data_IF_359910527772
#
_entry.id   IF_359910527772
#
_cell.length_a   1.000
_cell.length_b   1.000
_cell.length_c   1.000
_cell.angle_alpha   90.00
_cell.angle_beta   90.00
_cell.angle_gamma   90.00
#
_symmetry.space_group_name_H-M   'P 1'
#
loop_
_entity.id
_entity.type
_entity.pdbx_description
1 polymer ?
#
# COMPACT_ATOMS: atom_id res chain seq x y z
N UNK A 1 41.34 51.64 -4.38
CA UNK A 1 41.16 50.31 -4.73
C UNK A 1 40.64 49.99 -3.48
N UNK A 2 41.25 49.59 -2.16
CA UNK A 2 40.56 48.47 -0.93
C UNK A 2 38.97 49.07 -0.50
N UNK A 3 38.74 50.42 -0.44
CA UNK A 3 37.82 51.04 0.28
C UNK A 3 36.54 50.72 -1.20
N UNK A 4 36.97 50.51 -2.24
CA UNK A 4 35.30 49.66 -3.24
C UNK A 4 35.36 48.77 -2.95
N UNK A 5 36.17 47.79 -3.03
CA UNK A 5 36.13 46.78 -2.62
C UNK A 5 35.25 45.73 -0.91
N UNK A 6 35.62 46.44 -0.17
CA UNK A 6 34.83 46.88 0.90
C UNK A 6 33.18 47.41 0.85
N UNK A 7 33.11 48.17 0.21
CA UNK A 7 31.60 48.53 0.09
C UNK A 7 31.16 47.68 -0.66
N UNK A 8 31.73 46.74 -1.33
CA UNK A 8 31.18 46.04 -2.44
C UNK A 8 30.48 44.63 -1.85
N UNK A 9 31.64 44.68 -0.92
CA UNK A 9 31.66 43.11 -0.16
C UNK A 9 30.72 43.13 0.83
N UNK A 10 29.94 44.25 1.51
CA UNK A 10 28.65 44.30 2.57
C UNK A 10 27.70 44.34 1.86
N UNK A 11 27.33 45.01 0.66
CA UNK A 11 26.35 44.64 -0.45
C UNK A 11 25.94 42.93 -0.70
N UNK A 12 26.95 42.62 -1.32
CA UNK A 12 27.12 40.95 -1.44
C UNK A 12 26.97 40.21 -0.40
N UNK A 13 27.37 40.36 0.76
CA UNK A 13 27.05 39.66 2.01
C UNK A 13 25.45 40.11 2.22
N UNK A 14 24.99 41.18 2.34
CA UNK A 14 23.59 41.44 2.15
C UNK A 14 22.78 40.51 0.99
N UNK A 15 22.74 40.57 0.27
CA UNK A 15 22.19 40.14 -1.31
C UNK A 15 22.58 38.67 -0.46
N UNK A 16 23.63 37.96 0.03
CA UNK A 16 23.65 36.66 0.22
C UNK A 16 22.41 35.99 1.71
N UNK A 17 22.59 36.96 2.75
CA UNK A 17 21.39 36.78 4.10
C UNK A 17 20.40 37.22 3.04
N UNK A 18 20.13 37.97 2.38
CA UNK A 18 18.56 38.34 1.97
C UNK A 18 18.28 36.82 1.19
N UNK A 19 18.73 36.37 0.20
CA UNK A 19 18.75 35.30 -0.49
C UNK A 19 18.58 34.26 0.31
N UNK A 20 19.52 33.93 1.52
CA UNK A 20 19.28 32.73 2.58
C UNK A 20 18.40 33.08 3.52
N UNK A 21 17.64 33.61 3.69
CA UNK A 21 16.32 34.55 4.32
C UNK A 21 15.17 34.27 3.71
N UNK A 22 15.07 34.37 2.33
CA UNK A 22 13.80 33.89 1.41
C UNK A 22 14.05 32.60 1.30
N UNK A 23 14.78 31.80 1.79
CA UNK A 23 14.59 30.18 1.11
C UNK A 23 13.90 29.99 2.62
N UNK A 24 13.72 30.81 3.16
CA UNK A 24 12.39 29.91 4.97
C UNK A 24 10.96 30.36 4.32
N UNK A 25 10.39 29.11 4.36
CA UNK A 25 9.18 28.46 4.23
C UNK A 25 8.23 28.46 2.85
N UNK A 26 9.06 27.42 2.40
CA UNK A 26 7.78 26.51 1.60
C UNK A 26 7.58 25.68 3.12
N UNK A 27 6.88 25.73 4.08
CA UNK A 27 6.41 24.50 4.95
C UNK A 27 6.46 23.49 4.47
N UNK A 28 7.05 22.57 4.46
CA UNK A 28 7.57 21.10 4.18
C UNK A 28 7.10 20.34 5.30
N UNK A 29 6.30 20.04 5.90
CA UNK A 29 5.84 19.56 6.78
C UNK A 29 6.18 17.93 6.61
N UNK A 30 6.86 17.32 8.06
CA UNK A 30 6.97 15.62 7.38
C UNK A 30 6.30 15.57 8.70
N UNK A 31 4.91 14.07 8.31
CA UNK A 31 4.24 13.86 8.67
C UNK A 31 5.03 12.28 9.08
N UNK A 32 5.04 11.80 10.01
CA UNK A 32 4.81 9.98 10.39
C UNK A 32 3.44 9.62 10.38
N UNK A 33 3.16 8.85 9.66
CA UNK A 33 1.72 8.76 9.37
C UNK A 33 1.64 7.11 10.55
N UNK A 34 2.85 6.46 10.99
CA UNK A 34 3.42 5.42 11.40
C UNK A 34 4.95 5.48 11.65
N UNK A 35 5.48 3.97 12.74
CA UNK A 35 6.55 3.76 12.39
C UNK A 35 6.78 3.11 10.99
N UNK A 36 6.45 2.57 10.31
CA UNK A 36 6.60 2.09 8.59
C UNK A 36 6.36 3.16 7.79
N UNK A 37 5.69 4.34 7.50
CA UNK A 37 5.28 5.37 6.72
C UNK A 37 5.57 6.84 6.94
N UNK A 38 6.36 7.23 6.54
CA UNK A 38 5.99 8.82 6.38
C UNK A 38 6.29 9.64 5.09
N UNK A 39 5.73 10.92 5.13
CA UNK A 39 5.32 11.47 3.78
C UNK A 39 5.55 13.21 4.28
N UNK A 40 5.95 13.98 2.94
CA UNK A 40 6.04 16.00 3.32
C UNK A 40 4.96 16.12 2.90
N UNK A 41 4.45 16.86 2.91
CA UNK A 41 3.30 17.84 2.51
C UNK A 41 3.37 19.41 2.50
N UNK A 42 3.35 20.19 1.79
CA UNK A 42 3.61 20.82 2.15
C UNK A 42 2.21 21.59 2.28
N UNK A 43 2.26 23.33 2.71
CA UNK A 43 1.30 23.59 2.80
C UNK A 43 0.25 24.04 4.55
N UNK A 44 -0.30 24.23 4.86
CA UNK A 44 -0.97 24.77 5.87
C UNK A 44 -2.18 23.27 6.06
N UNK A 45 -2.10 22.50 7.07
CA UNK A 45 -2.72 21.38 7.30
C UNK A 45 -3.39 21.13 8.17
N UNK A 46 -4.23 20.21 7.28
CA UNK A 46 -5.31 19.66 9.10
C UNK A 46 -5.18 18.04 8.68
N UNK A 47 -4.83 17.63 10.38
CA UNK A 47 -5.17 16.32 10.97
C UNK A 47 -6.47 15.98 11.28
N UNK A 48 -6.95 15.45 10.39
CA UNK A 48 -8.39 14.66 10.57
C UNK A 48 -8.29 13.10 10.79
N UNK A 49 -8.21 12.74 12.80
CA UNK A 49 -8.21 11.46 12.93
C UNK A 49 -10.16 10.88 12.54
N UNK A 50 -10.62 9.99 11.90
CA UNK A 50 -11.76 9.61 11.94
C UNK A 50 -11.37 8.17 11.87
N UNK A 51 -12.63 7.48 12.79
CA UNK A 51 -13.00 6.11 13.41
C UNK A 51 -14.04 5.88 12.30
N UNK A 52 -14.04 5.68 11.09
CA UNK A 52 -14.80 4.94 10.63
C UNK A 52 -15.52 3.60 10.46
N UNK A 53 -16.05 2.72 10.64
CA UNK A 53 -16.29 1.47 10.59
C UNK A 53 -15.05 0.76 10.96
N UNK A 54 -14.50 0.68 12.32
CA UNK A 54 -13.25 -0.03 12.67
C UNK A 54 -12.00 0.00 11.93
N UNK A 55 -12.14 1.31 10.90
CA UNK A 55 -11.08 1.42 9.98
C UNK A 55 -10.31 3.03 10.16
N UNK A 56 -9.02 2.54 10.95
CA UNK A 56 -8.62 3.92 11.57
C UNK A 56 -7.80 4.46 10.67
N UNK A 57 -8.60 5.37 9.87
CA UNK A 57 -8.25 6.75 8.84
C UNK A 57 -7.60 7.82 9.68
N UNK A 58 -6.02 7.69 8.77
CA UNK A 58 -5.39 9.38 9.29
C UNK A 58 -5.77 10.27 8.22
N UNK A 59 -6.36 10.93 8.06
CA UNK A 59 -6.32 12.22 6.99
C UNK A 59 -5.34 13.18 7.06
N UNK A 60 -4.77 13.65 6.15
CA UNK A 60 -4.23 15.12 6.09
C UNK A 60 -4.44 15.17 5.01
N UNK A 61 -5.23 16.87 5.38
CA UNK A 61 -5.23 17.29 4.32
C UNK A 61 -4.69 18.87 4.39
N UNK A 62 -4.24 18.95 2.72
CA UNK A 62 -3.63 20.70 2.72
C UNK A 62 -3.90 21.24 1.65
N UNK A 63 -4.08 22.48 1.55
CA UNK A 63 -4.52 23.07 0.50
C UNK A 63 -3.49 24.14 -0.23
N UNK A 64 -2.87 23.75 -1.37
CA UNK A 64 -1.94 24.99 -1.60
C UNK A 64 -2.60 25.61 -3.13
N UNK A 65 -3.33 26.78 -3.05
CA UNK A 65 -3.39 27.39 -4.45
C UNK A 65 -4.46 26.79 -5.22
N UNK A 66 -4.61 25.88 -5.70
CA UNK A 66 -5.70 24.51 -7.03
C UNK A 66 -4.97 23.23 -6.13
N UNK A 67 -4.10 23.03 -5.82
CA UNK A 67 -3.85 21.85 -5.15
C UNK A 67 -3.95 20.97 -4.15
N UNK A 68 -4.52 19.79 -4.10
CA UNK A 68 -5.23 19.25 -2.75
C UNK A 68 -4.30 17.97 -2.11
N UNK A 69 -4.06 17.92 -1.24
CA UNK A 69 -2.81 16.80 -0.64
C UNK A 69 -3.87 16.03 0.11
N UNK A 70 -3.79 14.48 0.09
CA UNK A 70 -4.64 13.82 0.94
C UNK A 70 -3.55 12.12 1.14
N UNK A 71 -3.45 11.75 2.21
CA UNK A 71 -2.96 10.88 2.62
C UNK A 71 -3.97 9.85 3.94
N UNK A 72 -4.26 8.89 3.52
CA UNK A 72 -4.88 7.89 4.38
C UNK A 72 -4.41 6.57 4.70
N UNK A 73 -4.35 6.19 5.64
CA UNK A 73 -4.07 4.63 6.19
C UNK A 73 -5.91 3.56 6.43
N UNK A 74 -5.72 2.53 6.18
CA UNK A 74 -6.68 1.85 5.63
C UNK A 74 -6.12 0.42 6.60
N UNK A 75 -6.83 -0.46 7.63
CA UNK A 75 -6.81 -1.36 7.65
C UNK A 75 -7.88 -2.41 6.77
N UNK A 76 -6.68 -3.35 5.47
CA UNK A 76 -7.45 -3.78 4.73
C UNK A 76 -8.13 -5.25 5.28
N UNK A 77 -8.05 -5.51 6.18
CA UNK A 77 -8.82 -6.89 6.75
C UNK A 77 -8.51 -7.05 8.59
N UNK A 78 -10.00 -7.55 8.59
CA UNK A 78 -9.75 -7.46 10.47
C UNK A 78 -8.95 -8.77 10.85
N UNK A 79 -7.93 -8.30 11.93
CA UNK A 79 -7.02 -9.03 12.47
C UNK A 79 -7.63 -10.60 12.94
N UNK A 80 -9.43 -11.06 13.03
CA UNK A 80 -9.50 -11.50 13.23
C UNK A 80 -9.63 -12.74 12.50
N UNK A 81 -9.41 -12.12 10.71
CA UNK A 81 -9.47 -12.95 9.62
C UNK A 81 -8.48 -14.39 9.46
N UNK A 82 -8.66 -15.71 9.35
CA UNK A 82 -8.04 -16.31 9.07
C UNK A 82 -6.82 -15.75 8.00
N UNK A 83 -5.56 -16.65 7.98
CA UNK A 83 -4.94 -16.12 7.03
C UNK A 83 -4.90 -16.86 5.77
N UNK A 84 -6.03 -18.07 5.83
CA UNK A 84 -6.46 -18.60 4.42
C UNK A 84 -7.90 -18.39 4.39
N UNK A 85 -8.42 -17.67 4.99
CA UNK A 85 -9.90 -17.17 4.66
C UNK A 85 -9.48 -15.31 3.87
N UNK A 86 -8.39 -14.99 4.30
CA UNK A 86 -7.98 -13.59 3.93
C UNK A 86 -7.89 -13.55 1.98
N UNK A 87 -7.90 -12.28 2.03
CA UNK A 87 -8.14 -11.84 0.23
C UNK A 87 -6.47 -11.25 0.42
N UNK A 88 -6.16 -11.39 1.23
CA UNK A 88 -4.27 -10.67 1.13
C UNK A 88 -3.88 -10.73 -0.36
N UNK A 89 -2.52 -10.45 -0.91
CA UNK A 89 -1.57 -10.96 -1.61
C UNK A 89 -1.24 -11.85 -1.24
N UNK A 90 0.05 -13.01 -2.15
CA UNK A 90 0.69 -13.68 -1.82
C UNK A 90 1.96 -13.91 -2.31
N UNK A 91 1.47 -13.42 -3.40
CA UNK A 91 2.71 -13.11 -4.57
C UNK A 91 2.54 -11.83 -5.45
N UNK A 92 3.86 -11.78 -6.48
CA UNK A 92 3.62 -9.87 -6.71
C UNK A 92 2.40 -10.39 -8.03
N UNK A 93 2.16 -11.01 -8.53
CA UNK A 93 0.85 -11.07 -9.72
C UNK A 93 -0.47 -11.35 -9.03
N UNK A 94 -0.76 -11.77 -7.58
CA UNK A 94 -1.85 -11.33 -6.85
C UNK A 94 -1.90 -9.93 -5.98
N UNK A 95 -0.69 -9.65 -5.76
CA UNK A 95 -0.61 -7.38 -5.66
C UNK A 95 -1.12 -6.97 -6.61
N UNK A 96 -0.51 -7.05 -7.95
CA UNK A 96 -1.19 -6.51 -8.54
C UNK A 96 -2.41 -6.14 -9.07
N UNK A 97 -3.16 -7.73 -9.29
CA UNK A 97 -4.51 -7.82 -9.13
C UNK A 97 -5.28 -7.25 -8.04
N UNK A 98 -4.37 -7.32 -7.07
CA UNK A 98 -5.41 -6.63 -6.09
C UNK A 98 -5.51 -4.80 -6.46
N UNK A 99 -4.43 -4.43 -6.54
CA UNK A 99 -4.19 -2.79 -7.29
C UNK A 99 -4.93 -2.67 -8.16
N UNK A 100 -5.14 -3.13 -9.37
CA UNK A 100 -6.08 -3.16 -10.33
C UNK A 100 -7.76 -3.01 -10.43
N UNK A 101 -8.01 -4.27 -9.10
CA UNK A 101 -9.19 -4.03 -8.46
C UNK A 101 -9.88 -2.86 -8.04
N UNK A 102 -8.48 -2.68 -6.93
CA UNK A 102 -8.87 -0.88 -6.11
C UNK A 102 -9.26 0.06 -7.53
N UNK A 103 -8.47 0.14 -8.68
CA UNK A 103 -7.97 1.11 -9.51
C UNK A 103 -9.18 1.01 -10.07
N UNK A 104 -10.20 -0.48 -10.55
CA UNK A 104 -11.29 -0.45 -11.19
C UNK A 104 -12.82 0.06 -10.21
N UNK A 105 -12.49 -0.10 -8.84
CA UNK A 105 -13.36 0.20 -7.83
C UNK A 105 -14.03 1.56 -7.87
N UNK A 106 -12.17 2.24 -7.60
CA UNK A 106 -12.55 3.58 -7.88
C UNK A 106 -13.00 4.41 -9.27
N UNK A 107 -12.54 4.13 -10.27
CA UNK A 107 -13.31 3.98 -11.44
C UNK A 107 -14.67 4.10 -11.22
N UNK A 108 -15.12 3.02 -10.87
CA UNK A 108 -16.66 3.11 -11.12
C UNK A 108 -17.28 4.01 -9.58
N UNK A 109 -16.66 4.40 -8.82
CA UNK A 109 -17.09 5.28 -7.43
C UNK A 109 -17.18 6.54 -8.01
N UNK A 110 -16.19 6.82 -9.33
CA UNK A 110 -15.90 8.30 -9.18
C UNK A 110 -15.97 8.64 -10.53
N UNK A 111 -16.77 9.26 -11.26
CA UNK A 111 -16.89 10.08 -12.65
C UNK A 111 -15.81 10.26 -13.12
N UNK A 112 -14.30 9.98 -12.87
CA UNK A 112 -13.02 10.26 -13.26
C UNK A 112 -12.76 9.12 -14.64
N UNK A 113 -11.85 9.85 -15.42
CA UNK A 113 -11.34 9.04 -16.53
C UNK A 113 -10.19 9.18 -16.06
N UNK A 114 -9.40 7.47 -16.25
CA UNK A 114 -8.31 6.81 -16.11
C UNK A 114 -7.51 6.87 -17.17
N UNK A 115 -6.29 7.96 -16.89
CA UNK A 115 -5.35 8.10 -17.71
C UNK A 115 -4.21 7.23 -18.09
N UNK A 116 -3.70 6.77 -17.08
CA UNK A 116 -2.50 5.91 -16.68
C UNK A 116 -2.69 5.18 -15.21
N UNK A 117 -1.98 3.88 -15.09
CA UNK A 117 -1.58 2.85 -14.37
C UNK A 117 -0.34 2.79 -14.55
N UNK A 118 0.05 2.53 -13.45
CA UNK A 118 1.17 2.27 -13.53
C UNK A 118 1.80 1.59 -11.70
N UNK A 119 2.47 0.19 -12.45
CA UNK A 119 3.35 -0.30 -10.74
C UNK A 119 4.53 0.64 -11.16
N UNK A 120 4.91 0.69 -9.47
CA UNK A 120 5.81 1.38 -9.25
C UNK A 120 6.57 1.12 -7.75
N UNK A 121 7.77 1.28 -7.27
CA UNK A 121 8.45 0.53 -6.62
C UNK A 121 9.01 1.87 -5.20
N UNK A 122 9.14 1.59 -4.44
CA UNK A 122 9.96 2.59 -3.40
C UNK A 122 10.25 1.65 -2.45
N UNK A 123 11.53 1.70 -1.75
CA UNK A 123 12.48 0.63 -1.28
C UNK A 123 12.43 -0.71 -0.97
N UNK A 124 12.40 -0.96 -2.41
CA UNK A 124 11.63 -2.54 -3.06
C UNK A 124 9.98 -3.08 -2.67
N UNK A 125 9.25 -1.62 -2.00
CA UNK A 125 8.25 -2.29 -2.40
C UNK A 125 7.25 -1.81 -3.55
N UNK A 126 6.20 -3.02 -3.22
CA UNK A 126 5.78 -2.57 -4.62
C UNK A 126 4.57 -1.86 -4.53
N UNK A 127 3.77 -0.59 -5.36
CA UNK A 127 3.24 0.56 -4.83
C UNK A 127 2.11 0.48 -6.11
N UNK A 128 1.37 1.26 -6.48
CA UNK A 128 0.27 1.29 -7.79
C UNK A 128 0.27 2.67 -8.05
N UNK A 129 0.62 3.47 -8.70
CA UNK A 129 -0.22 4.64 -8.96
C UNK A 129 -0.56 5.03 -10.50
N UNK A 130 -1.97 5.58 -10.00
CA UNK A 130 -2.95 5.81 -11.25
C UNK A 130 -2.99 7.57 -11.44
N UNK A 131 -3.19 7.62 -12.90
CA UNK A 131 -3.38 9.01 -12.98
C UNK A 131 -4.32 9.69 -13.71
N UNK A 132 -5.47 10.41 -13.41
CA UNK A 132 -6.85 10.67 -13.81
C UNK A 132 -6.93 12.30 -14.69
N UNK A 133 -8.11 12.12 -15.08
CA UNK A 133 -8.47 13.31 -16.16
C UNK A 133 -9.86 13.62 -15.27
N UNK A 134 -10.23 14.72 -14.61
CA UNK A 134 -11.57 15.25 -13.83
C UNK A 134 -12.21 15.86 -15.32
N UNK A 135 -13.54 15.92 -14.59
CA UNK A 135 -14.60 16.55 -15.85
C UNK A 135 -14.10 18.11 -16.27
N UNK A 136 -13.85 18.66 -15.13
CA UNK A 136 -13.39 20.08 -15.75
C UNK A 136 -11.91 19.83 -16.45
N UNK A 137 -12.33 20.68 -17.80
CA UNK A 137 -10.80 20.61 -18.09
C UNK A 137 -9.69 21.18 -17.70
N UNK A 138 -8.68 20.20 -17.64
CA UNK A 138 -7.39 20.70 -17.32
C UNK A 138 -6.90 20.13 -15.91
N UNK A 139 -7.59 19.49 -15.26
CA UNK A 139 -8.05 18.82 -13.76
C UNK A 139 -7.68 17.40 -13.92
N UNK A 140 -6.61 17.23 -13.08
CA UNK A 140 -5.81 15.87 -12.91
C UNK A 140 -5.98 15.84 -11.14
N UNK A 141 -5.81 13.93 -11.09
CA UNK A 141 -6.41 13.31 -9.56
C UNK A 141 -5.05 12.35 -9.98
N UNK A 142 -4.20 12.63 -8.44
CA UNK A 142 -3.19 10.88 -9.25
C UNK A 142 -3.49 10.19 -7.87
N UNK A 143 -2.81 9.18 -7.47
CA UNK A 143 -3.07 8.41 -6.38
C UNK A 143 -1.85 7.33 -6.41
N UNK A 144 -1.94 7.47 -5.02
CA UNK A 144 -0.21 6.09 -5.10
C UNK A 144 -1.07 5.13 -3.71
N UNK A 145 -0.86 3.78 -4.28
CA UNK A 145 -1.46 2.79 -3.43
C UNK A 145 -0.12 2.11 -3.05
N UNK A 146 0.24 2.03 -1.60
CA UNK A 146 0.93 0.37 -0.71
C UNK A 146 0.20 -0.15 -0.30
N UNK A 147 0.41 -1.38 -0.22
CA UNK A 147 -0.49 -2.91 0.45
C UNK A 147 0.69 -3.22 1.22
N UNK A 148 1.43 -2.95 2.81
CA UNK A 148 2.18 -3.37 3.85
C UNK A 148 1.63 -3.63 5.20
N UNK A 149 2.00 -4.62 5.43
CA UNK A 149 1.86 -5.29 7.12
C UNK A 149 -0.49 -4.97 6.88
N UNK A 150 -0.61 -5.54 6.38
CA UNK A 150 -2.02 -5.81 5.87
C UNK A 150 -2.87 -4.42 6.12
N UNK A 151 -2.20 -3.20 6.07
CA UNK A 151 -2.73 -1.67 5.93
C UNK A 151 -2.73 -1.56 4.14
N UNK A 152 -3.29 -0.50 3.61
CA UNK A 152 -3.20 0.11 2.41
C UNK A 152 -3.17 0.96 2.92
N UNK A 153 -2.04 1.92 2.11
CA UNK A 153 -1.86 3.34 2.36
C UNK A 153 -1.88 4.22 1.40
N UNK A 154 -2.57 5.12 1.29
CA UNK A 154 -3.49 6.02 -0.02
C UNK A 154 -2.77 7.59 0.29
N UNK A 155 -1.96 7.83 -1.01
CA UNK A 155 -1.77 9.05 -1.59
C UNK A 155 -2.13 9.83 -1.71
N UNK A 156 -3.30 10.81 -1.93
CA UNK A 156 -4.04 11.44 -2.96
C UNK A 156 -3.05 12.59 -3.45
N UNK A 157 -3.41 13.01 -4.74
CA UNK A 157 -2.84 14.42 -5.13
C UNK A 157 -3.93 15.00 -6.24
N UNK A 158 -4.48 15.77 -5.98
CA UNK A 158 -6.06 16.65 -7.03
C UNK A 158 -5.40 18.09 -7.19
N UNK A 159 -5.38 18.39 -8.60
CA UNK A 159 -5.56 19.85 -8.68
C UNK A 159 -6.24 20.40 -9.81
N UNK A 160 -7.14 20.94 -9.33
CA UNK A 160 -8.45 22.01 -9.85
C UNK A 160 -8.27 22.39 -11.43
N UNK A 161 -7.01 23.38 -11.43
CA UNK A 161 -6.06 23.62 -12.43
C UNK A 161 -5.12 23.35 -12.89
N UNK A 162 -4.72 22.84 -13.69
CA UNK A 162 -3.70 22.20 -14.31
C UNK A 162 -2.28 23.29 -14.18
N UNK A 163 -1.21 23.19 -13.13
CA UNK A 163 -0.35 23.65 -12.66
C UNK A 163 0.72 23.62 -13.27
N UNK A 164 1.71 24.62 -13.46
CA UNK A 164 2.76 23.96 -14.10
C UNK A 164 3.73 23.63 -12.97
N UNK A 165 3.51 23.38 -12.22
CA UNK A 165 3.74 23.40 -10.59
C UNK A 165 4.19 21.76 -10.64
N UNK A 166 5.27 21.40 -10.17
CA UNK A 166 5.69 19.80 -9.80
C UNK A 166 5.10 19.22 -8.95
N UNK A 167 3.91 20.16 -8.45
CA UNK A 167 3.71 19.52 -6.70
C UNK A 167 3.38 17.87 -6.22
N UNK A 168 2.88 17.62 -7.25
CA UNK A 168 2.55 15.97 -7.30
C UNK A 168 4.04 15.12 -7.64
N UNK A 169 4.45 15.30 -8.16
CA UNK A 169 5.93 14.52 -8.13
C UNK A 169 6.72 15.09 -6.91
N UNK A 170 6.43 15.92 -6.47
CA UNK A 170 7.26 16.24 -4.76
C UNK A 170 6.82 16.25 -3.57
N UNK A 171 5.22 15.73 -3.97
CA UNK A 171 4.47 14.85 -3.39
C UNK A 171 5.07 13.38 -2.99
N UNK A 172 4.66 12.98 -4.45
CA UNK A 172 4.99 11.76 -4.17
C UNK A 172 6.37 11.11 -3.77
N UNK A 173 7.11 11.47 -4.48
CA UNK A 173 8.98 11.48 -4.17
C UNK A 173 9.00 11.62 -2.27
N UNK A 174 7.86 12.57 -1.90
CA UNK A 174 8.35 12.67 -0.48
C UNK A 174 8.33 11.41 0.33
N UNK A 175 7.32 10.40 -0.20
CA UNK A 175 6.89 9.07 0.56
C UNK A 175 8.12 8.61 1.19
N UNK A 176 8.34 7.85 2.19
CA UNK A 176 9.60 6.75 2.56
C UNK A 176 8.73 5.81 3.30
N UNK A 177 8.95 4.65 3.19
CA UNK A 177 8.91 3.41 3.66
C UNK A 177 10.14 3.33 4.47
N UNK A 178 9.94 2.89 5.79
CA UNK A 178 11.70 2.24 6.44
C UNK A 178 11.27 1.07 6.23
N UNK A 179 12.39 0.68 5.71
CA UNK A 179 12.68 -0.53 5.18
C UNK A 179 13.65 -1.23 6.31
N UNK A 180 14.15 -0.54 7.32
CA UNK A 180 14.63 -1.25 8.91
C UNK A 180 13.74 -2.20 9.49
N UNK A 181 12.15 -1.62 9.26
CA UNK A 181 11.10 -2.48 10.43
C UNK A 181 11.12 -3.36 9.26
N UNK A 182 10.36 -4.76 9.73
CA UNK A 182 9.93 -6.34 9.34
C UNK A 182 8.63 -5.89 8.35
N UNK A 183 8.57 -5.14 7.03
CA UNK A 183 7.04 -5.03 6.74
C UNK A 183 7.30 -6.40 4.95
N UNK A 184 6.09 -6.60 5.39
CA UNK A 184 5.48 -7.70 4.28
C UNK A 184 4.26 -7.02 3.79
N UNK A 185 4.32 -7.48 2.40
CA UNK A 185 3.20 -7.30 1.31
C UNK A 185 2.10 -8.10 0.91
N UNK A 186 3.34 -9.41 1.09
CA UNK A 186 2.91 -10.92 0.92
C UNK A 186 2.33 -11.89 2.32
N UNK A 187 0.94 -11.74 2.51
CA UNK A 187 0.81 -11.93 3.88
C UNK A 187 -0.65 -13.23 3.86
N UNK A 188 -0.86 -13.04 2.75
CA UNK A 188 -1.66 -14.25 2.01
C UNK A 188 -1.45 -15.59 1.78
N UNK A 189 -2.72 -16.35 1.57
CA UNK A 189 -2.63 -17.93 0.76
C UNK A 189 -2.47 -18.14 -0.54
N UNK A 190 -2.22 -18.94 -0.98
CA UNK A 190 -2.29 -19.01 -2.54
C UNK A 190 -4.00 -20.25 -2.51
N UNK A 191 -4.64 -19.84 -3.65
CA UNK A 191 -5.56 -20.59 -3.86
C UNK A 191 -5.48 -22.17 -3.55
N UNK A 192 -4.24 -22.57 -3.71
CA UNK A 192 -3.79 -23.83 -3.46
C UNK A 192 -3.88 -24.29 -2.15
N UNK A 193 -2.72 -23.26 -1.63
CA UNK A 193 -2.56 -23.29 -0.14
C UNK A 193 -4.04 -22.61 0.87
N UNK A 194 -4.82 -22.40 0.32
CA UNK A 194 -6.30 -22.14 0.50
C UNK A 194 -7.14 -23.72 0.34
N UNK A 195 -6.72 -23.89 -0.70
CA UNK A 195 -7.92 -25.22 -0.93
C UNK A 195 -7.37 -26.59 -0.19
N UNK A 196 -6.06 -26.57 -0.09
CA UNK A 196 -5.38 -27.55 0.93
C UNK A 196 -5.94 -27.30 2.30
N UNK A 197 -6.00 -26.39 3.15
CA UNK A 197 -6.30 -26.28 4.15
C UNK A 197 -7.80 -26.26 4.67
N UNK A 198 -8.69 -25.96 3.56
CA UNK A 198 -10.37 -26.13 3.41
C UNK A 198 -10.56 -27.77 3.68
N UNK A 199 -9.73 -28.64 2.65
CA UNK A 199 -9.57 -29.96 2.55
C UNK A 199 -9.47 -30.51 3.78
N UNK A 200 -8.23 -30.31 4.66
CA UNK A 200 -7.76 -30.74 5.95
C UNK A 200 -9.00 -30.33 7.09
N UNK A 201 -9.16 -29.39 6.81
CA UNK A 201 -9.96 -28.83 8.03
C UNK A 201 -11.18 -29.71 7.82
N UNK A 202 -11.95 -29.81 6.52
CA UNK A 202 -12.86 -30.72 6.17
C UNK A 202 -12.88 -32.18 6.82
N UNK A 203 -11.96 -32.74 6.21
CA UNK A 203 -11.44 -34.03 6.95
C UNK A 203 -10.93 -34.44 8.78
N UNK A 204 -10.52 -33.47 8.93
CA UNK A 204 -10.17 -33.32 10.21
C UNK A 204 -11.54 -32.99 11.74
N UNK A 205 -12.69 -32.03 10.56
CA UNK A 205 -13.89 -32.05 11.62
C UNK A 205 -14.73 -33.17 11.19
N UNK A 206 -14.64 -33.98 10.48
CA UNK A 206 -15.34 -34.79 9.82
C UNK A 206 -15.21 -36.38 10.96
N UNK A 207 -13.64 -36.27 11.06
CA UNK A 207 -13.07 -37.52 11.68
C UNK A 207 -13.40 -37.24 12.99
N UNK A 208 -13.21 -35.99 13.49
CA UNK A 208 -13.92 -35.63 14.81
C UNK A 208 -14.95 -35.74 15.25
N UNK A 209 -16.03 -35.62 14.18
CA UNK A 209 -16.90 -35.81 14.56
C UNK A 209 -17.82 -37.41 14.55
N UNK A 210 -17.02 -37.80 13.52
CA UNK A 210 -17.28 -39.46 13.78
C UNK A 210 -15.90 -39.70 13.48
N UNK A 211 -15.47 -40.48 14.62
CA UNK A 211 -14.42 -40.82 14.93
C UNK A 211 -14.20 -42.30 14.56
N UNK A 212 -15.17 -42.98 14.44
CA UNK A 212 -15.65 -44.03 13.67
C UNK A 212 -14.82 -44.43 12.11
N UNK A 213 -14.69 -43.47 11.19
CA UNK A 213 -13.73 -43.02 10.43
C UNK A 213 -12.49 -43.30 10.14
N UNK A 214 -11.74 -43.31 11.55
CA UNK A 214 -10.59 -43.05 11.80
C UNK A 214 -10.22 -45.36 11.21
N UNK A 215 -11.16 -45.65 12.11
CA UNK A 215 -10.87 -46.99 12.27
C UNK A 215 -11.40 -48.02 10.11
N UNK A 216 -12.15 -47.18 9.96
CA UNK A 216 -12.64 -47.85 8.31
C UNK A 216 -11.52 -47.02 7.81
N UNK A 217 -10.87 -45.89 7.83
CA UNK A 217 -9.88 -45.20 6.87
C UNK A 217 -8.70 -45.96 6.62
N UNK A 218 -8.31 -46.30 8.71
CA UNK A 218 -6.78 -46.99 8.64
C UNK A 218 -6.66 -48.57 8.39
N UNK A 219 -8.08 -49.09 8.60
CA UNK A 219 -8.11 -50.38 8.12
C UNK A 219 -8.07 -51.21 6.67
N UNK A 220 -8.57 -49.80 6.15
CA UNK A 220 -8.27 -49.91 4.59
C UNK A 220 -6.97 -49.07 3.87
N UNK A 221 -5.98 -48.63 4.22
CA UNK A 221 -4.86 -48.37 4.29
C UNK A 221 -3.98 -49.89 4.84
N UNK A 222 -4.39 -50.40 5.66
CA UNK A 222 -3.83 -51.60 6.42
C UNK A 222 -3.93 -52.50 5.01
N UNK A 223 -4.83 -52.81 4.52
CA UNK A 223 -5.50 -53.58 3.89
C UNK A 223 -4.52 -53.11 2.46
N UNK A 224 -4.40 -51.95 2.15
CA UNK A 224 -3.42 -51.78 0.76
C UNK A 224 -2.21 -52.05 1.04
N UNK A 225 -2.04 -51.87 2.13
CA UNK A 225 -0.48 -52.18 2.27
C UNK A 225 -0.27 -53.58 2.80
N UNK A 226 -1.02 -54.47 3.37
CA UNK A 226 -0.67 -56.33 3.36
C UNK A 226 -1.28 -56.51 1.95
N UNK A 227 -2.47 -56.37 1.18
CA UNK A 227 -1.92 -56.64 -0.32
C UNK A 227 -1.05 -56.54 -0.67
N UNK A 228 -0.19 -55.40 -1.08
CA UNK A 228 1.23 -54.99 -1.72
C UNK A 228 1.97 -55.85 -1.20
N UNK A 229 2.42 -56.03 -0.08
CA UNK A 229 3.37 -56.33 0.34
C UNK A 229 3.07 -58.36 0.25
N UNK A 230 1.88 -58.89 0.00
CA UNK A 230 1.45 -59.99 -0.10
C UNK A 230 1.70 -60.62 -1.94
N UNK A 231 1.50 -59.37 -2.29
CA UNK A 231 1.65 -59.22 -4.35
C UNK A 231 3.12 -59.21 -4.55
N UNK A 232 4.06 -58.82 -3.84
CA UNK A 232 5.36 -58.50 -3.62
C UNK A 232 5.80 -59.89 -3.10
N UNK A 233 5.77 -60.42 -2.32
CA UNK A 233 6.19 -61.88 -1.68
C UNK A 233 5.74 -62.92 -2.54
N UNK A 234 4.39 -63.04 -3.11
CA UNK A 234 4.43 -63.80 -4.43
C UNK A 234 4.72 -64.00 -5.61
N UNK A 235 5.56 -62.98 -5.72
CA UNK A 235 6.10 -62.78 -6.92
C UNK A 235 7.74 -63.06 -7.10
N UNK A 236 8.61 -63.61 -6.25
CA UNK A 236 9.64 -63.91 -5.80
C UNK A 236 9.12 -65.26 -6.21
#
# INVERSE_FOLDING_TARGET
MQLILKKNMKKILLLCLIIISSNSLWSQNNYEIDSIVSVSISGEDIKIDSLQNEKIAINFYSMIGNSEFSVQKELFENDSLSIYDSNLPYDLKSLEKYYETLAKNYVKSTNLKLESEKLIENNSFKGFHLRFTGAKKNSIYEVEYFLLNRNIYIFSYKNTVKSDENDSEQFFNSIKINSDKKISQFLGKSAIGKSAYNLGYKVGYTVAKHPSYLWIGGGLILILITGTIVYFVRRK
#
